data_IF_037738064597
#
_entry.id   IF_037738064597
#
_cell.length_a   1.000
_cell.length_b   1.000
_cell.length_c   1.000
_cell.angle_alpha   90.00
_cell.angle_beta   90.00
_cell.angle_gamma   90.00
#
_symmetry.space_group_name_H-M   'P 1'
#
loop_
_entity.id
_entity.type
_entity.pdbx_description
1 polymer ?
#
# COMPACT_ATOMS: atom_id res chain seq x y z
N UNK A 1 12.19 43.91 7.03
CA UNK A 1 10.93 43.44 5.75
C UNK A 1 10.70 44.48 5.06
N UNK A 2 10.57 45.56 5.45
CA UNK A 2 10.13 47.03 3.92
C UNK A 2 11.06 47.00 3.13
N UNK A 3 12.25 47.07 3.42
CA UNK A 3 13.52 47.32 2.37
C UNK A 3 13.67 46.52 1.53
N UNK A 4 13.63 44.78 2.36
CA UNK A 4 13.45 43.58 1.80
C UNK A 4 12.43 42.88 0.77
N UNK A 5 11.12 43.69 0.74
CA UNK A 5 10.19 43.25 0.21
C UNK A 5 9.71 44.29 -0.59
N UNK A 6 10.70 45.78 -0.40
CA UNK A 6 10.24 47.27 -1.30
C UNK A 6 8.41 47.35 -1.05
N UNK A 7 8.24 46.98 0.15
CA UNK A 7 7.16 48.22 0.79
C UNK A 7 7.21 49.50 1.21
N UNK A 8 5.97 49.75 1.25
CA UNK A 8 5.99 51.88 1.24
C UNK A 8 6.37 51.62 3.23
N UNK A 9 7.11 52.74 3.34
CA UNK A 9 7.69 52.92 4.70
C UNK A 9 6.75 53.18 5.76
N UNK A 10 5.83 53.59 5.58
CA UNK A 10 4.26 53.74 6.13
C UNK A 10 3.24 52.36 6.12
N UNK A 11 3.99 51.48 6.06
CA UNK A 11 3.15 49.57 5.76
C UNK A 11 2.30 49.42 7.13
N UNK A 12 3.46 48.93 8.25
CA UNK A 12 3.14 48.30 9.06
C UNK A 12 2.04 49.78 9.89
N UNK A 13 2.22 50.80 9.63
CA UNK A 13 1.62 51.98 10.78
C UNK A 13 0.06 51.92 9.92
N UNK A 14 -0.05 52.53 8.54
CA UNK A 14 -1.21 52.28 7.83
C UNK A 14 -2.29 51.14 7.35
N UNK A 15 -1.10 49.69 7.87
CA UNK A 15 -2.00 48.22 7.41
C UNK A 15 -3.51 48.14 7.96
N UNK A 16 -3.81 47.96 9.17
CA UNK A 16 -4.91 47.82 9.76
C UNK A 16 -5.90 48.90 9.29
N UNK A 17 -5.83 50.22 9.08
CA UNK A 17 -6.63 51.31 8.63
C UNK A 17 -6.95 51.14 7.33
N UNK A 18 -6.17 50.26 6.12
CA UNK A 18 -6.09 49.79 5.31
C UNK A 18 -7.44 48.57 5.28
N UNK A 19 -6.85 47.68 6.05
CA UNK A 19 -7.50 46.45 5.81
C UNK A 19 -9.03 46.44 6.60
N UNK A 20 -9.13 47.87 7.12
CA UNK A 20 -10.54 48.07 7.96
C UNK A 20 -11.31 48.92 6.71
N UNK A 21 -10.84 48.89 5.80
CA UNK A 21 -11.39 50.06 4.94
C UNK A 21 -12.12 49.40 3.77
N UNK A 22 -12.26 47.84 3.41
CA UNK A 22 -12.09 47.25 2.41
C UNK A 22 -13.82 47.32 2.08
N UNK A 23 -14.53 47.50 1.57
CA UNK A 23 -15.56 47.19 1.65
C UNK A 23 -16.28 45.43 0.81
N UNK A 24 -17.28 45.55 1.36
CA UNK A 24 -17.49 44.28 0.16
C UNK A 24 -17.85 44.56 -1.72
N UNK A 25 -17.67 45.89 -2.11
CA UNK A 25 -17.94 46.30 -3.41
C UNK A 25 -16.30 45.95 -3.94
N UNK A 26 -15.40 46.29 -2.96
CA UNK A 26 -13.70 45.97 -3.41
C UNK A 26 -13.47 44.65 -3.24
N UNK A 27 -14.13 43.53 -2.97
CA UNK A 27 -13.53 42.37 -3.07
C UNK A 27 -14.41 42.28 -4.09
N UNK A 28 -16.10 42.26 -4.44
CA UNK A 28 -16.23 41.99 -5.73
C UNK A 28 -15.69 41.99 -6.76
N UNK A 29 -15.57 43.75 -6.70
CA UNK A 29 -14.42 44.07 -7.93
C UNK A 29 -13.66 43.97 -8.16
N UNK A 30 -12.34 43.30 -6.73
CA UNK A 30 -11.40 42.78 -7.35
C UNK A 30 -11.48 41.30 -7.98
N UNK A 31 -12.04 40.38 -7.20
CA UNK A 31 -12.75 38.84 -7.57
C UNK A 31 -12.91 38.87 -9.03
N UNK A 32 -13.97 39.52 -9.63
CA UNK A 32 -14.23 39.91 -11.06
C UNK A 32 -13.47 40.41 -11.98
N UNK A 33 -12.09 41.24 -11.22
CA UNK A 33 -11.08 41.42 -12.39
C UNK A 33 -10.08 40.11 -12.28
N UNK A 34 -10.22 39.74 -11.02
CA UNK A 34 -8.53 38.57 -11.04
C UNK A 34 -9.34 37.10 -11.48
N UNK A 35 -10.07 36.81 -10.44
CA UNK A 35 -10.69 35.40 -10.85
C UNK A 35 -11.94 35.53 -12.14
N UNK A 36 -10.78 34.04 -12.99
CA UNK A 36 -11.70 34.37 -14.39
C UNK A 36 -11.62 32.70 -14.53
N UNK A 37 -13.58 32.35 -14.17
CA UNK A 37 -13.72 31.11 -13.46
C UNK A 37 -13.31 30.30 -15.33
N UNK A 38 -12.99 30.95 -16.73
CA UNK A 38 -12.61 30.59 -17.81
C UNK A 38 -11.28 30.14 -17.85
N UNK A 39 -10.35 30.94 -17.10
CA UNK A 39 -9.05 30.10 -17.39
C UNK A 39 -8.74 30.02 -16.27
N UNK A 40 -9.56 28.54 -15.18
CA UNK A 40 -9.12 28.07 -14.53
C UNK A 40 -8.48 26.94 -15.00
N UNK A 41 -7.83 25.98 -14.01
CA UNK A 41 -7.34 24.94 -14.29
C UNK A 41 -7.33 24.18 -13.05
N UNK A 42 -8.14 23.20 -13.35
CA UNK A 42 -8.47 21.91 -11.70
C UNK A 42 -7.26 21.22 -11.88
N UNK A 43 -6.77 20.55 -11.26
CA UNK A 43 -5.91 19.59 -11.11
C UNK A 43 -6.51 18.47 -10.14
N UNK A 44 -6.30 17.32 -10.57
CA UNK A 44 -7.22 16.09 -10.19
C UNK A 44 -5.77 15.22 -9.62
N UNK A 45 -5.72 14.69 -8.74
CA UNK A 45 -4.42 13.80 -8.53
C UNK A 45 -5.52 12.44 -7.65
N UNK A 46 -5.87 11.22 -8.20
CA UNK A 46 -6.12 10.50 -7.51
C UNK A 46 -6.05 8.80 -8.75
N UNK A 47 -6.96 7.61 -8.13
CA UNK A 47 -7.28 6.60 -8.99
C UNK A 47 -8.26 7.09 -9.97
N UNK A 48 -7.30 6.86 -11.15
CA UNK A 48 -8.03 7.21 -12.32
C UNK A 48 -9.42 5.76 -12.70
N UNK A 49 -9.09 4.79 -12.27
CA UNK A 49 -10.23 4.00 -12.37
C UNK A 49 -11.41 4.14 -11.83
N UNK A 50 -11.72 5.11 -11.11
CA UNK A 50 -12.44 5.34 -9.41
C UNK A 50 -13.52 6.89 -9.79
N UNK A 51 -12.80 7.95 -10.59
CA UNK A 51 -12.68 8.85 -10.69
C UNK A 51 -12.81 9.89 -12.34
N UNK A 52 -11.85 8.90 -13.33
CA UNK A 52 -12.34 9.52 -14.68
C UNK A 52 -13.35 9.64 -14.81
N UNK A 53 -14.21 8.61 -15.06
CA UNK A 53 -15.77 8.89 -15.94
C UNK A 53 -16.62 10.05 -15.11
N UNK A 54 -16.27 10.17 -14.18
CA UNK A 54 -17.42 11.41 -13.00
C UNK A 54 -16.57 12.75 -13.25
N UNK A 55 -15.40 12.76 -13.55
CA UNK A 55 -14.89 14.16 -13.61
C UNK A 55 -14.87 14.47 -15.70
N UNK A 56 -15.35 13.47 -16.67
CA UNK A 56 -16.02 13.43 -17.52
C UNK A 56 -16.91 14.00 -18.00
N UNK A 57 -17.47 13.69 -17.02
CA UNK A 57 -19.29 14.32 -17.23
C UNK A 57 -19.24 15.55 -16.39
N UNK A 58 -18.62 16.30 -15.73
CA UNK A 58 -18.94 17.58 -15.19
C UNK A 58 -18.75 18.82 -16.06
N UNK A 59 -20.12 19.03 -16.24
CA UNK A 59 -20.62 20.33 -16.72
C UNK A 59 -20.26 21.87 -16.05
N UNK A 60 -19.97 22.95 -16.95
CA UNK A 60 -19.89 24.02 -16.62
C UNK A 60 -20.30 25.15 -17.41
N UNK A 61 -21.39 25.48 -17.23
CA UNK A 61 -22.55 26.43 -18.19
C UNK A 61 -23.35 25.65 -19.38
N UNK A 62 -23.39 24.42 -18.53
CA UNK A 62 -23.96 23.72 -19.81
C UNK A 62 -22.87 23.07 -20.75
N UNK A 63 -21.79 23.48 -20.68
CA UNK A 63 -20.53 22.50 -21.32
C UNK A 63 -19.65 21.73 -20.20
N UNK A 64 -19.21 20.76 -21.40
CA UNK A 64 -18.98 19.69 -20.50
C UNK A 64 -17.15 20.25 -20.47
N UNK A 65 -16.30 20.39 -19.26
CA UNK A 65 -15.46 20.60 -18.86
C UNK A 65 -14.39 19.25 -19.66
N UNK A 66 -13.14 19.85 -20.81
CA UNK A 66 -12.24 18.80 -21.14
C UNK A 66 -11.19 18.21 -20.22
N UNK A 67 -11.23 17.12 -20.32
CA UNK A 67 -10.26 16.36 -19.25
C UNK A 67 -9.20 16.47 -20.39
N UNK A 68 -8.29 16.37 -19.80
CA UNK A 68 -6.79 16.20 -20.02
C UNK A 68 -6.11 14.90 -19.30
N UNK A 69 -5.18 13.75 -19.53
CA UNK A 69 -4.40 13.20 -18.94
C UNK A 69 -3.31 13.11 -19.03
N UNK A 70 -2.69 13.28 -17.44
CA UNK A 70 -1.19 13.51 -17.78
C UNK A 70 -0.23 11.74 -16.96
N UNK A 71 0.59 11.92 -17.07
CA UNK A 71 1.61 10.65 -17.17
C UNK A 71 2.20 11.48 -15.47
N UNK A 72 2.45 10.67 -14.65
CA UNK A 72 3.68 11.05 -12.69
C UNK A 72 4.53 12.01 -13.39
N UNK A 73 5.00 12.42 -14.48
CA UNK A 73 6.13 13.15 -15.00
C UNK A 73 5.72 14.27 -15.31
N UNK A 74 3.92 14.49 -15.52
CA UNK A 74 3.31 15.60 -16.21
C UNK A 74 3.29 15.68 -17.45
N UNK A 75 3.38 14.64 -18.32
CA UNK A 75 3.08 14.27 -19.94
C UNK A 75 2.02 14.42 -20.34
N UNK A 76 1.46 15.03 -20.94
CA UNK A 76 0.05 14.39 -21.75
C UNK A 76 -0.16 12.89 -22.41
N UNK A 77 -1.14 12.04 -22.39
CA UNK A 77 -1.19 11.26 -22.56
C UNK A 77 -2.19 11.20 -22.76
N UNK A 78 -2.51 9.82 -23.93
CA UNK A 78 -3.97 9.51 -23.79
C UNK A 78 -5.06 8.79 -22.72
N UNK A 79 -6.29 8.83 -22.77
CA UNK A 79 -7.03 7.89 -21.85
C UNK A 79 -6.65 7.10 -21.40
N UNK A 80 -6.25 6.73 -20.24
CA UNK A 80 -5.90 5.10 -19.43
C UNK A 80 -6.92 4.66 -20.01
N UNK A 81 -6.70 2.80 -20.30
CA UNK A 81 -7.28 2.32 -20.13
C UNK A 81 -7.19 1.65 -18.73
N UNK A 82 -8.38 1.86 -17.71
CA UNK A 82 -8.32 1.51 -16.27
C UNK A 82 -8.91 0.25 -16.07
N UNK A 83 -10.07 -0.51 -16.70
CA UNK A 83 -10.52 -1.84 -16.85
C UNK A 83 -10.58 -2.64 -18.32
N UNK A 84 -10.01 -3.63 -18.23
CA UNK A 84 -9.80 -4.12 -19.24
C UNK A 84 -10.75 -5.54 -19.38
N UNK A 85 -11.61 -5.96 -20.75
CA UNK A 85 -12.33 -7.00 -20.54
C UNK A 85 -11.41 -8.44 -20.01
N UNK A 86 -12.33 -9.23 -19.12
CA UNK A 86 -11.30 -10.49 -18.78
C UNK A 86 -12.29 -11.46 -19.64
N UNK A 87 -11.20 -12.17 -20.09
CA UNK A 87 -11.98 -13.18 -21.09
C UNK A 87 -12.40 -14.07 -19.95
N UNK A 88 -13.49 -14.98 -20.91
CA UNK A 88 -14.76 -15.38 -20.12
C UNK A 88 -14.51 -16.91 -19.53
N UNK A 89 -12.86 -17.63 -19.76
CA UNK A 89 -12.37 -18.84 -19.27
C UNK A 89 -10.86 -18.36 -18.21
N UNK A 90 -11.06 -16.95 -18.07
CA UNK A 90 -10.45 -17.11 -16.48
C UNK A 90 -11.45 -16.72 -15.58
N UNK A 91 -11.07 -17.89 -14.42
CA UNK A 91 -11.70 -17.87 -13.40
C UNK A 91 -10.54 -17.37 -11.96
N UNK A 92 -11.14 -17.17 -10.91
CA UNK A 92 -10.10 -17.45 -9.81
C UNK A 92 -9.34 -18.65 -9.55
N UNK A 93 -9.90 -19.62 -9.79
CA UNK A 93 -8.82 -21.17 -9.40
C UNK A 93 -7.70 -20.58 -10.27
N UNK A 94 -8.22 -20.28 -12.06
CA UNK A 94 -7.37 -19.90 -13.02
C UNK A 94 -5.41 -19.09 -12.92
N UNK A 95 -6.40 -18.09 -11.96
CA UNK A 95 -4.99 -17.35 -11.53
C UNK A 95 -4.28 -17.75 -10.56
N UNK A 96 -5.30 -18.21 -9.01
CA UNK A 96 -4.49 -18.93 -8.41
C UNK A 96 -3.74 -20.15 -8.46
N UNK A 97 -4.16 -20.91 -9.20
CA UNK A 97 -3.84 -22.16 -10.05
C UNK A 97 -1.88 -22.09 -10.89
N UNK A 98 -2.52 -20.68 -11.46
CA UNK A 98 -0.63 -19.90 -12.02
C UNK A 98 -0.02 -19.31 -11.42
N UNK A 99 -0.39 -18.51 -10.26
CA UNK A 99 0.46 -17.99 -9.16
C UNK A 99 1.18 -19.37 -8.26
N UNK A 100 0.34 -20.00 -8.06
CA UNK A 100 1.07 -21.41 -7.08
C UNK A 100 1.64 -22.18 -7.70
N UNK A 101 1.95 -22.34 -9.17
CA UNK A 101 2.53 -23.18 -10.54
C UNK A 101 3.58 -22.31 -10.66
N UNK A 102 4.03 -21.01 -10.49
CA UNK A 102 4.82 -19.99 -10.70
C UNK A 102 6.01 -20.28 -9.57
N UNK A 103 5.61 -20.09 -8.26
CA UNK A 103 6.03 -19.83 -7.01
C UNK A 103 6.75 -20.97 -6.25
N UNK A 104 6.47 -22.53 -7.25
CA UNK A 104 6.96 -23.72 -7.33
C UNK A 104 6.05 -24.78 -7.11
N UNK A 105 4.41 -24.52 -7.28
CA UNK A 105 3.76 -25.65 -7.19
C UNK A 105 3.33 -25.96 -5.97
N UNK A 106 2.34 -26.51 -5.66
CA UNK A 106 1.32 -27.09 -4.31
C UNK A 106 2.00 -27.96 -3.88
N UNK A 107 3.14 -28.97 -4.11
CA UNK A 107 3.53 -29.87 -3.44
C UNK A 107 4.85 -29.60 -2.31
N UNK A 108 5.52 -28.64 -3.38
CA UNK A 108 6.68 -28.11 -2.47
C UNK A 108 6.23 -27.02 -1.64
N UNK A 109 5.34 -25.75 -1.64
CA UNK A 109 4.90 -25.09 -0.95
C UNK A 109 4.22 -26.22 0.15
N UNK A 110 3.59 -26.86 -0.21
CA UNK A 110 2.81 -27.62 1.21
C UNK A 110 3.77 -28.21 2.36
N UNK A 111 5.48 -28.60 1.37
CA UNK A 111 6.60 -29.10 2.32
C UNK A 111 7.65 -28.03 3.47
N UNK A 112 6.87 -26.64 3.41
CA UNK A 112 7.44 -26.08 3.55
C UNK A 112 6.98 -25.62 5.05
N UNK A 113 7.57 -25.92 6.29
CA UNK A 113 7.15 -25.57 8.05
C UNK A 113 7.93 -24.50 8.71
N UNK A 114 8.86 -23.77 8.08
CA UNK A 114 9.64 -22.81 8.16
C UNK A 114 10.26 -22.03 7.30
N UNK A 115 10.08 -20.97 7.50
CA UNK A 115 10.72 -19.74 6.34
C UNK A 115 11.75 -19.01 7.50
N UNK A 116 12.57 -18.58 7.14
CA UNK A 116 13.60 -17.43 8.39
C UNK A 116 13.93 -16.32 7.42
N UNK A 117 13.76 -15.08 7.02
CA UNK A 117 14.09 -14.01 6.77
C UNK A 117 15.09 -12.83 7.17
N UNK A 118 15.90 -12.56 6.55
CA UNK A 118 16.40 -11.77 6.84
C UNK A 118 16.40 -10.08 5.54
N UNK A 119 16.09 -9.00 6.57
CA UNK A 119 15.82 -7.62 6.05
C UNK A 119 16.73 -6.42 5.98
N UNK A 120 17.04 -5.68 5.02
CA UNK A 120 17.36 -4.40 5.74
C UNK A 120 15.76 -3.45 5.40
N UNK A 121 15.37 -2.49 6.62
CA UNK A 121 14.15 -1.82 6.80
C UNK A 121 14.51 -0.58 6.38
N UNK A 122 13.72 0.27 5.50
CA UNK A 122 13.74 1.63 5.37
C UNK A 122 12.78 2.06 5.70
N UNK A 123 12.92 3.24 6.60
CA UNK A 123 11.64 3.82 7.29
C UNK A 123 11.95 5.09 7.02
N UNK A 124 10.99 6.23 5.83
CA UNK A 124 11.73 7.28 5.38
C UNK A 124 11.18 8.19 6.82
N UNK A 125 12.57 9.32 6.64
CA UNK A 125 12.87 10.00 7.84
C UNK A 125 13.50 9.47 8.99
N UNK A 126 13.65 8.58 9.21
CA UNK A 126 14.98 7.59 10.28
C UNK A 126 16.01 7.89 10.09
N UNK A 127 17.04 8.19 10.59
CA UNK A 127 18.53 8.53 10.44
C UNK A 127 18.99 7.02 10.82
N UNK A 128 18.15 6.24 10.62
CA UNK A 128 18.91 4.49 10.74
C UNK A 128 18.44 3.39 9.68
N UNK A 129 19.24 2.77 9.42
CA UNK A 129 18.30 1.39 8.43
C UNK A 129 18.29 0.20 9.59
N UNK A 130 17.33 -0.46 9.95
CA UNK A 130 17.08 -1.30 10.97
C UNK A 130 17.13 -2.44 9.82
N UNK A 131 17.65 -3.63 10.67
CA UNK A 131 17.92 -4.97 10.23
C UNK A 131 16.52 -5.19 10.83
N UNK A 132 15.56 -6.16 10.25
CA UNK A 132 14.78 -7.33 10.18
C UNK A 132 15.05 -8.64 10.36
N UNK A 133 14.67 -9.53 11.28
CA UNK A 133 14.73 -10.96 11.49
C UNK A 133 13.27 -11.75 11.58
N UNK A 134 12.86 -12.25 10.33
CA UNK A 134 11.33 -12.87 10.78
C UNK A 134 11.37 -14.27 10.53
N UNK A 135 10.47 -14.88 11.36
CA UNK A 135 10.84 -16.17 11.50
C UNK A 135 9.48 -16.85 11.29
N UNK A 136 8.88 -17.45 10.68
CA UNK A 136 7.62 -17.62 10.65
C UNK A 136 7.80 -19.57 10.94
N UNK A 137 6.59 -20.11 11.04
CA UNK A 137 6.43 -21.99 11.57
C UNK A 137 5.45 -21.91 11.00
N UNK A 138 5.09 -23.05 10.14
CA UNK A 138 4.05 -23.76 9.70
C UNK A 138 3.26 -24.00 11.15
N UNK A 139 1.62 -23.73 11.57
CA UNK A 139 1.07 -23.24 10.97
C UNK A 139 0.97 -21.91 10.74
N UNK A 140 1.36 -21.49 11.62
CA UNK A 140 0.73 -19.72 12.00
C UNK A 140 1.69 -19.20 13.06
N UNK A 141 2.78 -19.85 13.46
CA UNK A 141 3.54 -18.81 14.72
C UNK A 141 4.86 -18.16 13.79
N UNK A 142 5.07 -16.90 14.53
CA UNK A 142 5.74 -15.88 13.74
C UNK A 142 6.46 -15.20 14.78
N UNK A 143 7.76 -14.77 14.56
CA UNK A 143 8.37 -13.59 15.30
C UNK A 143 8.85 -12.71 13.69
N UNK A 144 8.95 -11.21 14.42
CA UNK A 144 9.37 -10.29 13.68
C UNK A 144 10.17 -9.69 14.78
N UNK A 145 11.76 -9.43 14.40
CA UNK A 145 12.57 -8.85 15.29
C UNK A 145 12.95 -7.33 14.53
N UNK A 146 12.81 -6.66 15.00
CA UNK A 146 14.28 -5.21 14.23
C UNK A 146 14.93 -4.58 15.07
N UNK A 147 16.23 -4.65 14.77
CA UNK A 147 17.42 -4.02 15.39
C UNK A 147 18.08 -2.89 14.53
N UNK A 148 18.71 -2.06 15.19
CA UNK A 148 20.17 -1.77 14.93
C UNK A 148 21.17 -1.72 15.76
N UNK A 149 22.16 -1.58 14.96
CA UNK A 149 23.60 -2.06 14.87
C UNK A 149 23.76 -0.60 15.92
N UNK A 150 24.70 -0.83 16.94
CA UNK A 150 25.21 -0.10 18.20
C UNK A 150 23.85 0.15 19.28
N UNK A 151 22.38 0.40 18.47
CA UNK A 151 21.53 0.69 19.61
C UNK A 151 20.32 -0.48 20.21
N UNK A 152 20.74 -1.94 19.88
CA UNK A 152 19.56 -2.83 19.77
C UNK A 152 18.58 -2.93 19.31
N UNK A 153 17.79 -3.84 19.97
CA UNK A 153 16.29 -4.20 19.49
C UNK A 153 15.18 -2.73 19.75
N UNK A 154 14.65 -2.53 18.41
CA UNK A 154 13.75 -1.41 18.40
C UNK A 154 12.15 -1.95 18.71
N UNK A 155 11.89 -3.23 17.98
CA UNK A 155 10.65 -3.72 18.08
C UNK A 155 10.79 -5.19 18.05
N UNK A 156 10.21 -6.08 18.97
CA UNK A 156 9.64 -7.21 18.39
C UNK A 156 8.14 -7.35 18.65
N UNK A 157 8.03 -8.46 17.90
CA UNK A 157 6.25 -8.81 17.19
C UNK A 157 6.69 -10.19 17.39
N UNK A 158 5.74 -11.31 18.21
CA UNK A 158 5.31 -12.86 18.33
C UNK A 158 4.32 -12.92 19.19
N UNK A 159 4.23 -14.46 17.52
CA UNK A 159 2.96 -15.03 17.64
C UNK A 159 2.90 -16.95 18.12
N UNK A 160 2.89 -17.26 19.50
CA UNK A 160 2.90 -18.65 19.45
C UNK A 160 1.92 -19.75 19.10
N UNK A 161 1.08 -18.85 18.02
CA UNK A 161 0.01 -19.91 17.73
C UNK A 161 -1.46 -19.61 18.92
N UNK A 162 -0.95 -19.48 19.83
CA UNK A 162 -2.23 -19.17 20.54
C UNK A 162 -2.58 -17.51 21.32
N UNK A 163 -1.64 -16.71 21.27
CA UNK A 163 -1.35 -15.69 21.26
C UNK A 163 -0.04 -14.86 21.32
N UNK A 164 0.03 -12.90 21.26
CA UNK A 164 0.79 -12.58 20.69
C UNK A 164 1.31 -11.70 21.53
N UNK A 165 2.52 -10.78 21.19
CA UNK A 165 2.50 -9.56 21.60
C UNK A 165 3.47 -8.86 21.07
N UNK A 166 3.32 -7.40 20.85
CA UNK A 166 4.25 -6.71 20.69
C UNK A 166 5.05 -5.64 21.57
N UNK A 167 6.69 -6.22 21.32
CA UNK A 167 7.19 -5.37 22.13
C UNK A 167 8.12 -4.11 22.10
N UNK A 168 8.13 -2.51 22.26
CA UNK A 168 8.80 -1.71 21.84
C UNK A 168 8.84 -0.40 22.63
N UNK A 169 10.61 -0.32 22.94
CA UNK A 169 10.92 0.77 23.57
C UNK A 169 10.71 0.41 25.25
N UNK A 170 10.65 -1.38 25.47
CA UNK A 170 10.72 -2.08 26.60
C UNK A 170 9.60 -2.20 27.51
N UNK A 171 8.35 -1.74 26.81
CA UNK A 171 7.20 -2.03 26.58
C UNK A 171 6.23 -2.81 25.40
N UNK A 172 5.73 -4.05 26.36
CA UNK A 172 5.27 -5.26 26.21
C UNK A 172 3.42 -5.19 25.72
N UNK A 173 3.24 -4.91 24.71
CA UNK A 173 1.40 -4.50 24.46
C UNK A 173 0.93 -5.98 23.63
N UNK A 174 -0.07 -6.52 24.18
CA UNK A 174 -0.72 -7.86 23.55
C UNK A 174 -1.25 -7.63 22.58
N UNK A 175 -1.19 -8.42 22.17
CA UNK A 175 -1.94 -8.23 20.55
C UNK A 175 -3.80 -8.28 20.98
N UNK A 176 -4.25 -7.42 20.40
CA UNK A 176 -5.57 -7.64 19.77
C UNK A 176 -6.54 -8.62 19.56
N UNK A 177 -7.34 -8.74 19.67
CA UNK A 177 -8.43 -10.13 19.76
C UNK A 177 -8.42 -10.37 18.66
N UNK A 178 -8.58 -9.79 17.64
CA UNK A 178 -8.99 -9.50 15.90
C UNK A 178 -7.56 -10.11 15.42
N UNK A 179 -6.34 -9.42 15.56
CA UNK A 179 -5.17 -10.11 15.04
C UNK A 179 -4.61 -11.21 15.37
N UNK A 180 -5.30 -11.53 16.74
CA UNK A 180 -4.82 -13.14 16.87
C UNK A 180 -6.11 -13.79 16.86
N UNK A 181 -7.15 -13.97 16.24
CA UNK A 181 -7.93 -14.35 15.52
C UNK A 181 -7.46 -14.95 14.31
N UNK A 182 -7.32 -13.58 13.60
CA UNK A 182 -6.72 -13.76 12.18
C UNK A 182 -5.45 -14.48 11.58
N UNK A 183 -4.66 -14.61 12.93
CA UNK A 183 -3.29 -15.16 13.06
C UNK A 183 -3.94 -16.70 13.39
N UNK A 184 -4.04 -17.09 14.43
CA UNK A 184 -4.98 -18.28 14.31
C UNK A 184 -5.88 -19.31 13.05
N UNK A 185 -6.22 -18.33 12.25
CA UNK A 185 -7.13 -18.36 11.20
C UNK A 185 -5.88 -19.22 9.94
N UNK A 186 -4.75 -18.94 10.18
CA UNK A 186 -3.64 -19.09 9.09
C UNK A 186 -3.70 -20.93 9.15
N UNK A 187 -3.46 -21.07 7.66
CA UNK A 187 -3.49 -23.15 7.47
C UNK A 187 -1.93 -23.45 7.30
N UNK A 188 -0.95 -22.45 7.09
CA UNK A 188 0.29 -22.98 6.62
C UNK A 188 1.01 -21.45 6.16
N UNK A 189 2.01 -21.85 5.64
CA UNK A 189 3.30 -20.46 5.07
C UNK A 189 2.69 -20.06 4.05
N UNK A 190 1.97 -20.50 3.27
CA UNK A 190 1.63 -19.66 1.72
C UNK A 190 0.49 -20.15 1.87
N UNK A 191 -0.85 -18.92 2.38
CA UNK A 191 -2.21 -18.87 2.12
C UNK A 191 -2.36 -19.61 1.11
N UNK A 192 -2.47 -19.39 -0.43
CA UNK A 192 -2.91 -19.36 -1.52
C UNK A 192 -3.37 -20.94 -1.60
N UNK A 193 -2.46 -21.82 -1.38
CA UNK A 193 -2.50 -23.07 -1.70
C UNK A 193 -3.78 -23.80 -0.55
N UNK A 194 -4.32 -22.84 0.26
CA UNK A 194 -5.29 -23.19 1.67
C UNK A 194 -6.44 -22.36 1.30
N UNK A 195 -6.29 -22.10 0.26
CA UNK A 195 -7.70 -20.74 -0.27
C UNK A 195 -8.54 -21.62 -0.74
N UNK A 196 -10.13 -21.42 -0.32
CA UNK A 196 -11.40 -21.47 -1.01
C UNK A 196 -11.89 -20.54 -2.12
N UNK A 197 -11.77 -20.99 -3.72
CA UNK A 197 -11.72 -19.25 -4.19
C UNK A 197 -13.66 -19.39 -4.28
N UNK A 198 -14.15 -20.16 -3.98
CA UNK A 198 -16.05 -20.30 -4.13
C UNK A 198 -16.55 -18.86 -3.56
N UNK A 199 -15.61 -18.21 -2.83
CA UNK A 199 -16.39 -17.21 -1.98
C UNK A 199 -15.41 -15.79 -2.24
N UNK A 200 -14.77 -16.13 -3.78
CA UNK A 200 -14.01 -15.02 -4.09
C UNK A 200 -14.13 -14.50 -5.27
N UNK A 201 -14.03 -13.39 -6.04
CA UNK A 201 -14.68 -13.02 -7.00
C UNK A 201 -13.27 -11.88 -7.63
N UNK A 202 -13.38 -11.82 -9.41
CA UNK A 202 -12.38 -11.60 -9.92
C UNK A 202 -12.75 -9.81 -10.13
N UNK A 203 -12.60 -8.55 -9.20
CA UNK A 203 -13.31 -7.55 -9.22
C UNK A 203 -12.45 -6.23 -10.34
N UNK A 204 -11.84 -6.78 -10.89
CA UNK A 204 -10.78 -5.81 -12.19
C UNK A 204 -9.30 -6.66 -13.02
N UNK A 205 -10.14 -6.40 -14.12
CA UNK A 205 -8.38 -6.51 -15.05
C UNK A 205 -8.05 -5.14 -15.31
N UNK A 206 -6.34 -4.45 -14.84
CA UNK A 206 -6.26 -3.28 -14.89
C UNK A 206 -4.80 -2.61 -14.79
N UNK A 207 -4.24 -1.91 -14.72
CA UNK A 207 -2.76 -1.50 -14.97
C UNK A 207 -2.52 -1.28 -13.44
N UNK A 208 -1.53 -2.19 -12.53
CA UNK A 208 -0.49 -1.42 -11.29
C UNK A 208 0.26 -1.52 -11.83
N UNK A 209 1.03 -0.18 -11.33
CA UNK A 209 2.59 -0.11 -11.55
C UNK A 209 3.20 -0.22 -12.79
N UNK A 210 2.23 0.12 -14.37
CA UNK A 210 2.60 -0.41 -15.59
C UNK A 210 2.41 -1.52 -15.92
N UNK A 211 2.42 -2.69 -15.36
CA UNK A 211 1.62 -3.90 -15.53
C UNK A 211 0.27 -3.87 -15.15
N UNK A 212 -0.21 -4.93 -16.04
CA UNK A 212 -1.65 -5.47 -15.97
C UNK A 212 -1.96 -6.79 -15.10
N UNK A 213 -3.12 -6.44 -14.47
CA UNK A 213 -3.14 -7.00 -13.15
C UNK A 213 -4.37 -7.13 -12.27
N UNK A 214 -4.84 -8.66 -12.28
CA UNK A 214 -6.30 -9.48 -11.97
C UNK A 214 -6.08 -8.96 -10.43
N UNK A 215 -6.96 -8.23 -10.13
CA UNK A 215 -7.36 -7.82 -8.64
C UNK A 215 -8.57 -8.87 -8.57
N UNK A 216 -8.48 -9.41 -7.53
CA UNK A 216 -8.89 -10.22 -6.61
C UNK A 216 -9.91 -9.92 -5.44
N UNK A 217 -11.14 -10.09 -4.99
CA UNK A 217 -11.39 -9.91 -3.65
C UNK A 217 -11.42 -11.48 -2.95
N UNK A 218 -10.57 -11.36 -2.02
CA UNK A 218 -10.33 -12.68 -1.20
C UNK A 218 -11.33 -12.63 0.30
N UNK A 219 -12.11 -11.99 0.27
CA UNK A 219 -12.79 -11.44 1.45
C UNK A 219 -12.95 -10.12 1.66
N UNK A 220 -13.71 -9.69 2.53
CA UNK A 220 -14.46 -8.78 2.35
C UNK A 220 -13.44 -7.49 3.26
N UNK A 221 -13.05 -6.71 2.49
CA UNK A 221 -12.18 -5.41 2.62
C UNK A 221 -10.55 -5.84 2.26
N UNK A 222 -10.03 -7.21 1.73
CA UNK A 222 -8.63 -7.97 1.56
C UNK A 222 -8.73 -8.36 -0.21
N UNK A 223 -7.85 -7.52 -0.38
CA UNK A 223 -7.66 -7.70 -2.11
C UNK A 223 -6.39 -8.57 -2.54
N UNK A 224 -6.26 -9.04 -3.69
CA UNK A 224 -4.62 -9.26 -3.98
C UNK A 224 -4.77 -9.19 -5.40
N UNK A 225 -3.15 -8.93 -5.97
CA UNK A 225 -3.33 -8.74 -7.02
C UNK A 225 -2.13 -9.10 -7.78
N UNK A 226 -2.33 -10.27 -9.10
CA UNK A 226 -1.98 -10.65 -9.87
C UNK A 226 -1.61 -10.36 -10.81
N UNK A 227 -0.43 -9.85 -11.40
CA UNK A 227 0.23 -10.05 -13.02
C UNK A 227 0.00 -10.60 -14.09
N UNK A 228 -1.09 -10.32 -14.98
CA UNK A 228 -1.89 -11.12 -15.61
C UNK A 228 -0.24 -12.02 -16.75
N UNK A 229 0.49 -11.21 -17.08
CA UNK A 229 1.58 -11.61 -17.54
C UNK A 229 2.48 -12.93 -16.88
N UNK A 230 2.90 -13.08 -15.90
CA UNK A 230 4.04 -13.67 -14.99
C UNK A 230 3.09 -14.77 -14.41
N UNK A 231 1.90 -13.81 -13.75
CA UNK A 231 1.42 -14.87 -12.96
C UNK A 231 1.66 -14.25 -11.56
N UNK A 232 2.67 -13.50 -10.95
CA UNK A 232 3.15 -13.75 -10.12
C UNK A 232 1.83 -12.63 -8.98
N UNK A 233 2.41 -12.62 -7.85
CA UNK A 233 1.21 -11.66 -6.77
C UNK A 233 2.14 -10.50 -6.95
N UNK A 234 1.77 -9.22 -7.19
CA UNK A 234 2.43 -7.84 -7.04
C UNK A 234 2.07 -6.94 -6.60
N UNK A 235 0.44 -6.86 -5.63
CA UNK A 235 0.17 -5.85 -4.12
C UNK A 235 -0.77 -7.07 -4.09
N UNK A 236 -1.26 -6.37 -2.68
CA UNK A 236 -2.10 -6.86 -1.48
C UNK A 236 -3.00 -5.16 -0.91
N UNK A 237 -4.15 -5.63 -0.86
CA UNK A 237 -4.72 -4.44 0.10
C UNK A 237 -5.78 -4.78 1.10
N UNK A 238 -5.68 -4.02 2.19
CA UNK A 238 -6.45 -4.59 2.84
C UNK A 238 -7.05 -3.13 3.44
N UNK A 239 -8.06 -3.25 3.79
CA UNK A 239 -9.05 -1.87 4.57
C UNK A 239 -9.52 -1.97 6.03
N UNK A 240 -9.03 -1.35 7.23
CA UNK A 240 -9.24 -1.43 8.46
C UNK A 240 -10.12 -0.10 8.68
N UNK A 241 -10.74 -0.46 9.62
CA UNK A 241 -11.45 0.28 11.10
C UNK A 241 -10.68 0.72 12.43
N UNK A 242 -9.65 1.27 12.06
CA UNK A 242 -9.08 1.88 13.39
C UNK A 242 -9.69 2.97 13.83
N UNK A 243 -10.13 3.31 15.33
CA UNK A 243 -10.31 4.39 15.75
C UNK A 243 -11.55 5.37 14.82
N UNK A 244 -12.32 4.59 14.17
CA UNK A 244 -12.88 5.19 13.30
C UNK A 244 -12.58 5.84 12.10
N UNK A 245 -11.56 5.48 11.87
CA UNK A 245 -11.11 6.15 10.59
C UNK A 245 -10.50 4.90 9.36
N UNK A 246 -10.99 5.08 8.19
CA UNK A 246 -10.81 4.21 7.55
C UNK A 246 -9.21 3.87 7.25
N UNK A 247 -8.01 3.11 7.08
CA UNK A 247 -6.90 2.63 7.06
C UNK A 247 -7.40 1.58 5.75
N UNK A 248 -6.65 1.85 4.94
CA UNK A 248 -5.62 1.32 3.63
C UNK A 248 -4.25 0.60 3.70
N UNK A 249 -4.30 -0.24 4.35
CA UNK A 249 -2.80 -1.21 4.00
C UNK A 249 -2.51 -1.86 2.71
N UNK A 250 -1.44 -1.48 2.05
CA UNK A 250 -1.14 -1.82 1.10
C UNK A 250 0.37 -2.43 1.04
N UNK A 251 0.48 -3.84 0.60
CA UNK A 251 2.00 -4.36 0.30
C UNK A 251 2.07 -4.31 -0.71
N UNK A 252 3.11 -3.74 -1.40
CA UNK A 252 3.98 -4.19 -3.00
C UNK A 252 4.83 -5.33 -2.84
N UNK A 253 5.06 -6.17 -3.75
CA UNK A 253 6.05 -7.72 -3.86
C UNK A 253 6.54 -7.47 -5.55
N UNK A 254 7.93 -7.31 -5.16
CA UNK A 254 8.84 -7.12 -6.66
C UNK A 254 10.10 -7.99 -5.86
N UNK A 255 11.03 -8.05 -7.01
CA UNK A 255 12.17 -8.53 -7.10
C UNK A 255 12.25 -10.14 -6.73
N UNK A 256 11.19 -10.87 -7.76
CA UNK A 256 11.32 -12.33 -7.33
C UNK A 256 12.63 -13.23 -7.46
N UNK A 257 12.92 -14.33 -6.78
CA UNK A 257 14.25 -14.62 -7.03
C UNK A 257 13.62 -16.09 -6.71
N UNK A 258 14.47 -16.80 -7.20
CA UNK A 258 14.18 -18.02 -7.15
C UNK A 258 15.21 -18.69 -5.94
N UNK A 259 15.21 -19.17 -4.79
CA UNK A 259 15.31 -19.71 -3.45
C UNK A 259 14.91 -21.14 -3.57
N UNK A 260 15.50 -22.14 -3.69
CA UNK A 260 15.27 -23.77 -3.46
C UNK A 260 14.27 -24.71 -4.55
N UNK A 261 14.32 -23.66 -5.32
CA UNK A 261 12.96 -23.72 -6.48
C UNK A 261 11.53 -23.29 -6.30
N UNK A 262 11.73 -22.17 -5.23
CA UNK A 262 10.74 -21.49 -4.87
C UNK A 262 10.73 -19.76 -5.41
N UNK A 263 9.72 -19.37 -5.77
CA UNK A 263 9.82 -17.73 -6.11
C UNK A 263 9.33 -16.92 -4.88
N UNK A 264 10.59 -16.24 -4.65
CA UNK A 264 9.91 -15.23 -3.49
C UNK A 264 10.46 -13.92 -3.59
N UNK A 265 9.08 -13.11 -3.17
CA UNK A 265 9.59 -11.72 -3.47
C UNK A 265 11.02 -11.24 -2.45
N UNK A 266 11.69 -10.52 -3.14
CA UNK A 266 13.02 -9.70 -2.31
C UNK A 266 12.38 -8.27 -1.64
N UNK A 267 11.71 -7.69 -2.68
CA UNK A 267 11.72 -6.36 -2.42
C UNK A 267 10.16 -5.96 -1.80
N UNK A 268 9.71 -6.08 -1.18
CA UNK A 268 8.29 -5.53 -0.51
C UNK A 268 8.26 -3.85 0.67
N UNK A 269 7.33 -3.34 0.20
CA UNK A 269 7.26 -1.92 0.04
C UNK A 269 5.66 -1.60 0.68
N UNK A 270 5.48 -1.43 2.19
CA UNK A 270 4.23 -1.29 2.62
C UNK A 270 3.92 -0.24 2.86
N UNK A 271 2.25 0.24 2.57
CA UNK A 271 2.36 1.33 3.04
C UNK A 271 0.45 1.29 4.11
N UNK A 272 0.80 2.09 4.99
CA UNK A 272 -0.15 1.83 6.07
C UNK A 272 -0.75 3.44 6.25
N UNK A 273 -1.82 4.20 5.62
CA UNK A 273 -2.23 5.35 5.87
C UNK A 273 -0.94 6.39 5.24
N UNK A 274 -0.70 7.42 6.26
CA UNK A 274 0.62 8.13 5.71
C UNK A 274 2.46 7.32 6.14
N UNK A 275 1.90 6.04 6.81
CA UNK A 275 3.32 5.37 6.78
C UNK A 275 3.71 4.93 6.26
N UNK A 276 5.27 5.07 5.46
CA UNK A 276 5.74 3.97 4.42
C UNK A 276 7.16 2.97 5.27
N UNK A 277 6.99 1.81 4.48
CA UNK A 277 8.15 0.66 5.05
C UNK A 277 8.89 -0.09 4.21
N UNK A 278 9.90 -0.01 4.23
CA UNK A 278 10.29 -0.60 2.63
C UNK A 278 11.27 -1.78 3.09
N UNK A 279 11.11 -3.27 2.76
CA UNK A 279 11.94 -4.54 3.09
C UNK A 279 12.63 -4.75 2.17
N UNK A 280 14.13 -4.81 1.66
CA UNK A 280 14.95 -5.01 0.77
C UNK A 280 15.32 -6.33 1.89
N UNK A 281 14.99 -7.67 1.14
CA UNK A 281 14.94 -8.88 2.11
C UNK A 281 16.55 -9.14 1.32
N UNK A 282 17.34 -9.58 2.03
CA UNK A 282 18.62 -10.07 2.17
C UNK A 282 18.97 -11.70 2.00
N UNK A 283 18.11 -12.68 2.70
CA UNK A 283 17.99 -14.09 2.37
C UNK A 283 16.91 -14.50 3.15
N UNK A 284 16.70 -15.56 2.63
CA UNK A 284 15.67 -16.14 2.45
C UNK A 284 16.12 -17.72 2.60
N UNK A 285 15.60 -18.66 3.75
CA UNK A 285 15.97 -19.91 4.01
C UNK A 285 14.95 -20.59 4.45
N UNK A 286 14.27 -21.87 3.75
CA UNK A 286 13.36 -22.80 4.17
C UNK A 286 13.61 -23.55 4.76
N UNK A 287 12.64 -24.30 5.80
CA UNK A 287 13.23 -25.64 6.85
C UNK A 287 14.19 -25.67 7.56
N UNK A 288 14.15 -24.42 7.74
CA UNK A 288 15.60 -24.52 9.15
C UNK A 288 14.98 -25.03 10.03
N UNK A 289 15.75 -25.43 10.99
CA UNK A 289 15.07 -25.95 12.16
C UNK A 289 14.83 -24.67 13.08
N UNK A 290 13.78 -24.63 13.74
CA UNK A 290 13.31 -23.33 14.89
C UNK A 290 12.64 -24.51 15.64
N UNK A 291 12.91 -23.88 17.04
CA UNK A 291 11.72 -24.40 18.17
C UNK A 291 11.06 -23.26 18.97
N UNK A 292 9.84 -23.90 19.02
CA UNK A 292 8.32 -23.06 19.36
C UNK A 292 8.68 -22.40 20.32
N UNK A 293 9.85 -22.58 21.16
CA UNK A 293 10.01 -21.61 22.36
C UNK A 293 10.47 -20.37 21.61
N UNK A 294 11.09 -19.82 20.42
CA UNK A 294 11.31 -18.92 20.28
C UNK A 294 10.42 -18.05 19.57
N UNK A 295 9.17 -18.46 19.42
CA UNK A 295 8.06 -18.28 19.32
C UNK A 295 7.49 -17.18 20.57
N UNK A 296 7.28 -17.66 21.93
CA UNK A 296 7.17 -17.11 23.11
C UNK A 296 7.65 -15.48 23.37
#
# INVERSE_FOLDING_TARGET
>A
NIKTQDLPEDFYETFISKINSVTKEDVKRVANKYLKPENLRVIVVGKGADIADKLENITYKNKLIPVKYFNKYGEEIDKPIFKKEISSDVTVASILEKYISKVGGKDKLSAINTISIVANVTIPGAPFTPRADIKEKSPNLSSLVMSVEGMGTLMTQKFDGEGGYMEQMGQKIPMEKDQIESSKSKKGLFEEIYMDDSEMEIISLGPVDGKDAYKIKVKENNFRYYDAESGLMIMTEEVTQQGGNTITSITKYSDYKEVDGIMYAFKREIQAGPQKIDFEILTVTFNEEISDEFFK
#
